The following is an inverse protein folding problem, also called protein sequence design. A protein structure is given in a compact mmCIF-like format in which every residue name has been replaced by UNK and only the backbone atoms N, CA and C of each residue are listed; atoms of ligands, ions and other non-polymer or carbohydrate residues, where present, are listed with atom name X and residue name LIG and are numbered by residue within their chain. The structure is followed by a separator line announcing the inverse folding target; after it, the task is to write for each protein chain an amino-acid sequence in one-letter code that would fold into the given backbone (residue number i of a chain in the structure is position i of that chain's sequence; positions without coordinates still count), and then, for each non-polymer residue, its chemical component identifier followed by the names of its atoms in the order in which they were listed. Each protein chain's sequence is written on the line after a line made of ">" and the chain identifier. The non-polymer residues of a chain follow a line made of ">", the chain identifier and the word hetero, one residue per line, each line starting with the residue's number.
data_IF_408502054312
#
_entry.id   IF_408502054312
#
_cell.length_a   1.000
_cell.length_b   1.000
_cell.length_c   1.000
_cell.angle_alpha   90.00
_cell.angle_beta   90.00
_cell.angle_gamma   90.00
#
_symmetry.space_group_name_H-M   'P 1'
#
loop_
_entity.id
_entity.type
_entity.pdbx_description
1 polymer ?
#
# COMPACT_ATOMS: atom_id res chain seq x y z
N UNK A 1 6.34 -11.69 30.56
CA UNK A 1 5.82 -13.03 30.29
C UNK A 1 5.42 -12.92 32.02
N UNK A 2 4.56 -13.50 32.46
CA UNK A 2 4.39 -14.35 33.90
C UNK A 2 4.34 -15.70 34.01
N UNK A 3 4.79 -16.11 35.42
CA UNK A 3 4.72 -17.64 35.90
C UNK A 3 3.87 -17.30 36.75
N UNK A 4 3.58 -18.85 37.56
CA UNK A 4 2.54 -18.95 37.54
C UNK A 4 2.97 -18.90 39.45
N UNK A 5 4.30 -18.55 39.79
CA UNK A 5 4.61 -17.43 41.25
C UNK A 5 4.30 -16.05 40.92
N UNK A 6 4.17 -15.53 39.70
CA UNK A 6 3.34 -14.33 39.63
C UNK A 6 5.06 -13.04 39.37
N UNK A 7 6.05 -14.10 38.71
CA UNK A 7 7.18 -13.38 38.67
C UNK A 7 7.10 -12.94 37.22
N UNK A 8 7.07 -11.47 36.79
CA UNK A 8 7.61 -10.68 35.72
C UNK A 8 8.43 -10.90 34.90
N UNK A 9 8.54 -11.27 33.74
CA UNK A 9 9.92 -11.05 32.72
C UNK A 9 9.63 -10.30 31.42
N UNK A 10 10.24 -9.27 31.33
CA UNK A 10 10.18 -7.82 30.26
C UNK A 10 11.21 -8.90 28.95
N UNK A 11 11.01 -8.69 27.93
CA UNK A 11 11.79 -8.73 26.51
C UNK A 11 11.86 -7.49 25.61
N UNK A 12 12.43 -7.68 24.37
CA UNK A 12 12.68 -6.57 23.60
C UNK A 12 12.70 -7.29 22.74
N UNK A 13 11.99 -7.21 21.43
CA UNK A 13 12.26 -7.66 19.87
C UNK A 13 13.37 -7.29 19.20
N UNK A 14 14.50 -8.44 19.09
CA UNK A 14 15.44 -8.25 18.53
C UNK A 14 15.97 -8.46 16.73
N UNK A 15 14.29 -8.94 16.31
CA UNK A 15 14.54 -9.41 14.80
C UNK A 15 12.93 -10.39 14.83
N UNK A 16 12.89 -9.71 13.32
CA UNK A 16 11.85 -10.88 12.62
C UNK A 16 11.94 -11.55 11.91
N UNK A 17 11.60 -13.14 12.06
CA UNK A 17 11.97 -13.61 10.79
C UNK A 17 10.52 -14.42 10.53
N UNK A 18 9.62 -14.20 9.01
CA UNK A 18 8.51 -14.34 8.89
C UNK A 18 7.61 -14.56 10.71
N UNK A 19 6.78 -15.44 10.87
CA UNK A 19 6.00 -15.28 11.70
C UNK A 19 6.42 -15.37 13.35
N UNK A 20 7.73 -15.47 13.45
CA UNK A 20 8.84 -15.50 14.86
C UNK A 20 9.38 -14.24 15.06
N UNK A 21 8.97 -13.82 15.76
CA UNK A 21 10.07 -12.86 16.80
C UNK A 21 11.04 -13.46 17.82
N UNK A 22 12.37 -13.00 17.58
CA UNK A 22 13.22 -13.43 18.58
C UNK A 22 13.12 -12.62 19.49
N UNK A 23 12.28 -12.57 20.87
CA UNK A 23 12.72 -12.18 21.91
C UNK A 23 14.17 -12.01 22.37
N UNK A 24 14.58 -10.75 22.60
CA UNK A 24 16.05 -10.72 23.93
C UNK A 24 15.47 -10.57 25.25
N UNK A 25 15.53 -11.57 26.20
CA UNK A 25 14.72 -10.89 27.60
C UNK A 25 15.97 -10.17 28.42
N UNK A 26 15.77 -9.74 28.99
CA UNK A 26 16.69 -8.88 30.07
C UNK A 26 16.48 -9.43 31.93
N UNK A 27 17.11 -9.85 31.75
CA UNK A 27 17.67 -10.51 33.79
C UNK A 27 17.42 -11.60 33.62
N UNK A 28 17.57 -12.54 34.60
CA UNK A 28 17.31 -13.71 35.19
C UNK A 28 16.57 -14.51 34.67
N UNK A 29 16.68 -15.88 34.16
CA UNK A 29 15.52 -16.95 33.36
C UNK A 29 14.20 -17.24 34.43
N UNK A 30 13.05 -16.42 33.46
CA UNK A 30 12.28 -17.65 34.24
C UNK A 30 12.14 -18.70 34.96
N UNK A 31 11.92 -19.04 35.98
CA UNK A 31 11.50 -20.37 36.89
C UNK A 31 10.39 -20.83 37.07
N UNK A 32 9.49 -21.78 36.96
CA UNK A 32 8.71 -22.38 37.12
C UNK A 32 7.67 -22.40 35.92
N UNK A 33 6.39 -22.89 35.71
CA UNK A 33 5.45 -22.87 34.59
C UNK A 33 5.31 -21.35 34.64
N UNK A 34 5.19 -21.29 32.99
CA UNK A 34 4.82 -19.99 32.31
C UNK A 34 2.89 -19.48 31.96
N UNK A 35 2.53 -18.86 32.94
CA UNK A 35 0.98 -18.28 33.37
C UNK A 35 0.73 -17.71 32.18
N UNK A 36 1.36 -16.55 31.94
CA UNK A 36 0.76 -15.77 30.94
C UNK A 36 1.96 -15.14 29.62
N UNK A 37 1.37 -14.91 28.71
CA UNK A 37 2.14 -14.10 27.85
C UNK A 37 1.55 -12.51 27.26
N UNK A 38 1.93 -11.18 27.33
CA UNK A 38 1.06 -10.64 27.12
C UNK A 38 1.90 -9.18 26.82
N UNK A 39 1.98 -8.75 25.03
CA UNK A 39 2.65 -7.64 24.26
C UNK A 39 2.14 -6.87 25.23
N UNK A 40 3.44 -5.61 25.49
CA UNK A 40 2.75 -4.67 26.02
C UNK A 40 3.56 -3.20 25.25
N UNK A 41 3.02 -2.27 24.74
CA UNK A 41 3.01 -1.32 23.82
C UNK A 41 2.60 -0.93 22.45
N UNK A 42 2.62 0.25 22.41
CA UNK A 42 1.87 0.64 21.09
C UNK A 42 3.02 0.49 20.01
N UNK A 43 3.15 -0.47 18.74
CA UNK A 43 3.68 -0.11 18.06
C UNK A 43 4.56 0.96 17.64
N UNK A 44 5.42 1.65 17.55
CA UNK A 44 6.13 2.73 17.32
C UNK A 44 5.67 2.76 15.75
N UNK A 45 5.65 3.84 15.17
CA UNK A 45 5.08 4.16 13.52
C UNK A 45 6.49 3.83 13.26
N UNK A 46 6.46 2.87 11.92
CA UNK A 46 7.75 2.94 10.79
C UNK A 46 8.01 4.13 10.24
N UNK A 47 9.23 4.07 9.69
CA UNK A 47 9.38 5.04 8.97
C UNK A 47 8.76 5.36 8.25
N UNK A 48 8.12 4.46 7.16
CA UNK A 48 7.12 5.00 6.33
C UNK A 48 5.72 5.37 7.13
N UNK A 49 5.39 4.73 7.90
CA UNK A 49 4.08 5.90 8.51
C UNK A 49 4.09 7.04 9.08
N UNK A 50 5.70 7.09 10.15
CA UNK A 50 5.71 9.10 10.48
C UNK A 50 5.63 9.65 8.39
N UNK A 51 6.47 9.24 7.55
CA UNK A 51 6.50 9.93 6.63
C UNK A 51 5.10 9.87 5.99
N UNK A 52 4.17 8.75 5.70
CA UNK A 52 2.77 9.04 5.18
C UNK A 52 2.12 10.49 6.20
N UNK A 53 1.99 9.77 7.65
CA UNK A 53 1.29 10.61 8.22
C UNK A 53 1.80 12.47 7.99
N UNK A 54 3.14 12.78 8.11
CA UNK A 54 4.07 13.99 8.24
C UNK A 54 3.30 14.78 6.42
N UNK A 55 3.26 13.89 5.05
CA UNK A 55 2.88 14.22 3.77
C UNK A 55 1.39 14.32 4.28
N UNK A 56 0.87 13.63 4.86
CA UNK A 56 -0.80 14.02 5.08
C UNK A 56 -0.99 15.54 6.14
N UNK A 57 -0.49 15.45 6.56
CA UNK A 57 -0.42 16.77 7.59
C UNK A 57 -0.12 18.15 7.01
N UNK A 58 0.84 17.93 5.96
CA UNK A 58 1.48 18.84 5.04
C UNK A 58 0.58 19.21 4.40
N UNK A 59 0.09 18.52 3.49
CA UNK A 59 -0.58 18.30 2.58
C UNK A 59 -2.38 18.93 2.49
N UNK A 60 -2.52 18.31 4.25
CA UNK A 60 -3.84 19.32 4.97
C UNK A 60 -4.11 21.03 5.03
N UNK A 61 -2.62 21.13 5.37
CA UNK A 61 -2.43 22.88 6.09
C UNK A 61 -1.76 23.90 4.20
N UNK A 62 -1.79 22.77 3.29
CA UNK A 62 -1.54 23.72 1.90
C UNK A 62 0.26 23.85 2.07
N UNK A 63 1.32 23.23 3.10
CA UNK A 63 2.39 23.26 3.37
C UNK A 63 3.34 22.32 2.30
N UNK A 64 2.53 21.39 1.65
CA UNK A 64 3.36 20.68 1.12
C UNK A 64 4.07 21.15 -0.21
N UNK A 65 5.63 21.24 -0.17
CA UNK A 65 6.69 21.90 -0.82
C UNK A 65 6.64 21.23 -2.04
N UNK A 66 7.08 20.99 -3.21
CA UNK A 66 7.53 20.62 -4.42
C UNK A 66 8.25 19.26 -4.37
N UNK A 67 9.66 19.64 -3.83
CA UNK A 67 10.26 18.55 -3.09
C UNK A 67 10.24 17.54 -1.90
N UNK A 68 9.07 17.63 -1.28
CA UNK A 68 8.69 16.99 -0.05
C UNK A 68 7.68 16.23 -1.01
N UNK A 69 6.65 16.71 -1.57
CA UNK A 69 5.82 15.62 -1.98
C UNK A 69 7.34 14.34 -2.56
N UNK A 70 6.97 13.18 -2.69
CA UNK A 70 7.62 12.03 -3.55
C UNK A 70 8.55 12.41 -4.79
N UNK A 71 9.84 12.55 -4.92
CA UNK A 71 10.46 13.21 -5.50
C UNK A 71 10.34 12.09 -6.65
N UNK A 72 9.36 11.61 -7.60
CA UNK A 72 8.82 11.10 -8.58
C UNK A 72 9.26 12.18 -9.89
N UNK A 73 10.40 12.37 -10.58
CA UNK A 73 10.77 13.43 -11.48
C UNK A 73 9.65 13.57 -12.51
N UNK A 74 8.05 14.03 -12.64
CA UNK A 74 7.31 13.60 -13.75
C UNK A 74 6.82 15.20 -13.84
N UNK A 75 6.99 15.59 -14.71
CA UNK A 75 6.42 16.54 -15.54
C UNK A 75 4.36 15.92 -15.99
N UNK A 76 3.59 16.40 -14.93
CA UNK A 76 2.43 16.28 -15.30
C UNK A 76 1.98 16.89 -16.70
N UNK A 77 2.28 16.37 -17.93
CA UNK A 77 1.47 16.87 -18.90
C UNK A 77 0.28 16.37 -19.01
N UNK A 78 -0.65 17.34 -19.20
CA UNK A 78 -2.34 17.03 -19.30
C UNK A 78 -2.09 16.80 -20.48
N UNK A 79 -2.33 14.77 -21.29
CA UNK A 79 -3.01 14.82 -22.51
C UNK A 79 -4.67 14.53 -22.16
N UNK A 80 -5.35 15.25 -22.94
CA UNK A 80 -6.88 14.59 -23.12
C UNK A 80 -7.01 13.18 -23.43
N UNK A 81 -6.15 12.31 -23.18
CA UNK A 81 -6.85 10.74 -23.59
C UNK A 81 -8.34 10.86 -23.63
N UNK A 82 -9.28 10.52 -23.89
CA UNK A 82 -10.42 10.37 -23.68
C UNK A 82 -10.75 8.46 -23.58
N UNK A 83 -10.63 8.31 -22.41
CA UNK A 83 -10.85 6.81 -21.85
C UNK A 83 -12.11 6.63 -22.19
N UNK A 84 -12.65 5.37 -23.22
CA UNK A 84 -13.84 5.38 -23.55
C UNK A 84 -14.58 4.38 -22.54
N UNK A 85 -16.19 4.91 -21.91
CA UNK A 85 -16.97 4.54 -21.66
C UNK A 85 -17.14 4.73 -19.93
N UNK A 86 -16.58 6.11 -20.03
CA UNK A 86 -16.59 6.68 -18.04
C UNK A 86 -18.36 7.36 -18.45
N UNK A 87 -18.96 7.52 -17.47
CA UNK A 87 -19.89 8.55 -17.37
C UNK A 87 -19.45 9.68 -17.26
N UNK A 88 -20.40 10.70 -16.54
CA UNK A 88 -20.23 12.17 -16.36
C UNK A 88 -19.36 12.36 -15.20
N UNK A 89 -20.08 11.55 -14.05
CA UNK A 89 -19.60 11.92 -12.68
C UNK A 89 -17.95 11.25 -13.05
N UNK A 90 -17.46 10.02 -13.38
CA UNK A 90 -16.62 9.43 -13.77
C UNK A 90 -15.17 9.69 -14.37
N UNK A 91 -16.19 10.73 -15.54
CA UNK A 91 -15.18 11.74 -16.27
C UNK A 91 -14.57 12.45 -15.27
N UNK A 92 -15.39 13.76 -15.08
CA UNK A 92 -15.00 14.85 -13.82
C UNK A 92 -13.91 14.24 -12.37
N UNK A 93 -14.47 12.97 -12.21
CA UNK A 93 -13.66 12.49 -11.27
C UNK A 93 -11.98 12.08 -11.29
N UNK A 94 -12.23 11.51 -12.94
CA UNK A 94 -10.61 11.27 -13.75
C UNK A 94 -10.06 12.90 -14.14
N UNK A 95 -10.39 13.75 -14.39
CA UNK A 95 -10.28 15.13 -15.08
C UNK A 95 -9.24 15.51 -13.49
N UNK A 96 -9.92 15.62 -12.40
CA UNK A 96 -9.17 15.72 -11.43
C UNK A 96 -8.50 15.24 -11.00
N UNK A 97 -8.18 13.99 -11.04
CA UNK A 97 -7.55 12.87 -10.45
C UNK A 97 -5.99 13.07 -11.21
N UNK A 98 -6.24 13.43 -12.62
CA UNK A 98 -4.69 13.57 -13.28
C UNK A 98 -4.16 14.82 -13.28
N UNK A 99 -4.97 16.09 -12.76
CA UNK A 99 -4.69 17.19 -12.65
C UNK A 99 -3.28 17.16 -12.09
N UNK A 100 -2.86 18.32 -11.85
CA UNK A 100 -1.69 18.85 -10.89
C UNK A 100 -2.23 18.98 -9.56
N UNK A 101 -2.74 18.81 -8.92
CA UNK A 101 -3.57 18.61 -7.80
C UNK A 101 -2.37 17.16 -6.89
N UNK A 102 -1.99 18.30 -5.78
CA UNK A 102 -1.17 17.21 -5.29
C UNK A 102 -1.75 16.28 -4.03
N UNK A 103 -2.92 16.48 -3.86
CA UNK A 103 -4.01 15.29 -3.40
C UNK A 103 -5.24 15.23 -3.97
N UNK A 104 -6.01 14.51 -3.94
CA UNK A 104 -7.32 14.12 -4.54
C UNK A 104 -8.14 12.60 -3.83
N UNK A 105 -9.23 13.17 -3.47
CA UNK A 105 -10.09 11.97 -2.28
C UNK A 105 -10.84 11.85 -3.36
N UNK A 106 -10.97 10.51 -3.80
CA UNK A 106 -12.35 9.95 -4.32
C UNK A 106 -13.08 8.92 -3.57
N UNK A 107 -14.23 9.59 -3.42
CA UNK A 107 -15.40 8.65 -2.75
C UNK A 107 -16.56 8.16 -3.51
N UNK A 108 -17.30 6.99 -4.03
CA UNK A 108 -18.17 6.68 -4.30
C UNK A 108 -18.40 5.83 -3.65
N UNK A 109 -20.59 5.38 -3.63
CA UNK A 109 -20.72 4.22 -2.98
C UNK A 109 -20.58 2.59 -3.66
N UNK A 110 -20.78 1.76 -2.77
CA UNK A 110 -20.10 0.59 -3.34
C UNK A 110 -20.88 0.26 -5.14
N UNK A 111 -19.86 -0.69 -6.29
CA UNK A 111 -20.57 -0.45 -7.58
C UNK A 111 -20.63 0.60 -8.40
N UNK A 112 -20.17 1.85 -7.41
CA UNK A 112 -19.94 2.89 -8.51
C UNK A 112 -18.66 2.90 -9.31
N UNK A 113 -18.15 2.16 -9.50
CA UNK A 113 -17.00 2.09 -10.27
C UNK A 113 -15.40 2.71 -10.39
N UNK A 114 -15.01 2.88 -8.89
CA UNK A 114 -14.28 3.83 -8.10
C UNK A 114 -12.56 2.75 -9.05
N UNK A 115 -12.63 1.40 -9.50
CA UNK A 115 -11.24 0.37 -9.97
C UNK A 115 -11.05 1.26 -11.26
N UNK A 116 -12.29 1.66 -11.99
CA UNK A 116 -12.79 2.23 -13.46
C UNK A 116 -11.31 3.44 -13.48
N UNK A 117 -11.88 4.41 -12.35
CA UNK A 117 -10.88 5.26 -12.05
C UNK A 117 -9.75 5.22 -12.08
N UNK A 118 -9.15 4.05 -11.24
CA UNK A 118 -7.89 3.90 -10.78
C UNK A 118 -7.18 3.47 -12.15
N UNK A 119 -7.92 2.50 -12.93
CA UNK A 119 -7.09 2.41 -14.03
C UNK A 119 -7.01 3.04 -15.56
N UNK A 120 -8.79 3.85 -15.37
CA UNK A 120 -8.59 5.07 -16.39
C UNK A 120 -7.46 5.85 -15.77
N UNK A 121 -7.02 6.73 -14.99
CA UNK A 121 -5.84 7.43 -14.57
C UNK A 121 -4.24 6.80 -14.92
N UNK A 122 -4.19 5.32 -14.81
CA UNK A 122 -3.29 4.96 -14.92
C UNK A 122 -2.53 4.88 -16.39
N UNK A 123 -3.68 4.43 -17.35
CA UNK A 123 -3.68 4.83 -18.61
C UNK A 123 -3.52 6.00 -19.32
N UNK A 124 -4.12 7.39 -18.85
CA UNK A 124 -3.30 8.60 -19.36
C UNK A 124 -2.22 8.65 -18.81
N UNK A 125 -1.64 8.17 -17.46
CA UNK A 125 -0.49 8.31 -17.26
C UNK A 125 0.73 7.91 -18.35
N UNK A 126 0.21 6.07 -18.62
CA UNK A 126 1.02 5.48 -19.61
C UNK A 126 1.54 6.22 -20.82
N UNK A 127 0.25 6.53 -21.27
CA UNK A 127 0.46 7.64 -22.31
C UNK A 127 0.86 8.93 -22.42
N UNK A 128 0.71 9.69 -21.18
CA UNK A 128 1.69 10.75 -21.18
C UNK A 128 3.29 10.47 -20.32
N UNK A 129 3.45 8.67 -20.74
CA UNK A 129 4.85 8.42 -19.81
C UNK A 129 5.78 8.51 -18.62
N UNK A 130 4.56 8.46 -17.80
CA UNK A 130 4.22 8.85 -16.26
C UNK A 130 4.30 7.40 -15.83
N UNK A 131 5.05 7.04 -15.04
CA UNK A 131 5.11 5.88 -13.80
C UNK A 131 4.04 5.92 -13.05
N UNK A 132 3.35 5.32 -12.39
CA UNK A 132 2.37 5.20 -11.90
C UNK A 132 2.42 4.27 -10.39
N UNK A 133 2.64 4.27 -9.40
CA UNK A 133 2.50 3.50 -8.07
C UNK A 133 1.03 3.40 -7.57
N UNK A 134 0.29 2.23 -7.93
CA UNK A 134 -0.55 2.06 -7.41
C UNK A 134 -0.81 0.98 -6.43
N UNK A 135 -0.95 1.74 -4.83
CA UNK A 135 -1.24 0.66 -3.85
C UNK A 135 -2.23 0.22 -3.12
N UNK A 136 -2.95 -0.94 -2.78
CA UNK A 136 -3.57 -1.23 -2.60
C UNK A 136 -3.62 -2.49 -0.90
N UNK A 137 -4.50 -2.09 0.39
CA UNK A 137 -4.74 -2.98 1.08
C UNK A 137 -5.07 -4.08 1.70
N UNK A 138 -5.52 -5.15 0.11
CA UNK A 138 -5.20 -6.63 0.20
C UNK A 138 -4.96 -6.75 -1.05
N UNK A 139 -4.63 -8.11 -1.24
CA UNK A 139 -4.05 -8.72 -2.77
C UNK A 139 -5.07 -9.06 -3.48
N UNK A 140 -6.30 -8.88 -2.96
CA UNK A 140 -7.61 -9.50 -3.99
C UNK A 140 -7.93 -8.05 -4.72
N UNK A 141 -7.42 -6.73 -3.82
CA UNK A 141 -7.77 -5.40 -4.54
C UNK A 141 -6.98 -5.01 -5.50
N UNK A 142 -5.97 -5.57 -5.07
CA UNK A 142 -4.36 -5.71 -5.93
C UNK A 142 -4.80 -6.30 -7.74
N UNK A 143 -5.64 -7.55 -7.56
CA UNK A 143 -5.83 -8.33 -8.53
C UNK A 143 -6.60 -8.06 -9.36
N UNK A 144 -7.99 -6.95 -8.45
CA UNK A 144 -8.90 -6.36 -9.22
C UNK A 144 -8.33 -5.48 -10.36
N UNK A 145 -7.83 -4.48 -9.57
CA UNK A 145 -7.17 -3.19 -10.12
C UNK A 145 -5.88 -3.66 -11.75
N UNK A 146 -5.29 -4.85 -11.23
CA UNK A 146 -4.24 -5.95 -12.10
C UNK A 146 -5.12 -5.80 -13.65
N UNK A 147 -6.28 -6.84 -13.36
CA UNK A 147 -7.52 -6.97 -14.59
C UNK A 147 -7.74 -5.72 -14.96
N UNK A 148 -7.94 -5.17 -14.43
CA UNK A 148 -8.99 -3.58 -15.35
C UNK A 148 -7.30 -2.72 -15.65
N UNK A 149 -6.43 -2.80 -15.71
CA UNK A 149 -5.28 -2.52 -16.66
C UNK A 149 -5.27 -3.10 -18.06
N UNK A 150 -5.06 -4.71 -17.51
CA UNK A 150 -4.77 -5.36 -18.00
C UNK A 150 -5.95 -5.35 -19.33
N UNK A 151 -7.30 -4.97 -19.20
CA UNK A 151 -8.29 -5.09 -20.02
C UNK A 151 -7.93 -3.27 -20.81
N UNK A 152 -7.20 -3.01 -20.29
CA UNK A 152 -6.93 -1.34 -20.87
C UNK A 152 -5.59 -1.54 -22.12
N UNK A 153 -5.33 -2.69 -21.44
CA UNK A 153 -3.52 -2.88 -22.40
C UNK A 153 -2.81 -1.98 -21.37
N UNK A 154 -2.92 -1.72 -20.22
CA UNK A 154 -1.96 -0.61 -19.41
C UNK A 154 -0.74 -1.79 -19.38
N UNK A 155 0.52 -1.21 -18.99
CA UNK A 155 1.35 -2.00 -19.44
C UNK A 155 1.54 -1.74 -17.68
N UNK A 156 2.29 -2.93 -16.51
CA UNK A 156 2.10 -2.98 -15.43
C UNK A 156 3.06 -4.02 -14.65
N UNK A 157 3.50 -3.65 -13.91
CA UNK A 157 4.59 -5.07 -12.97
C UNK A 157 3.88 -4.76 -11.61
N UNK A 158 3.67 -6.40 -11.13
CA UNK A 158 3.43 -6.21 -9.48
C UNK A 158 4.39 -6.70 -8.70
N UNK A 159 4.68 -6.07 -7.34
CA UNK A 159 5.87 -6.19 -6.47
C UNK A 159 4.55 -6.77 -5.21
N UNK A 160 5.48 -8.48 -5.01
CA UNK A 160 4.85 -9.42 -4.07
C UNK A 160 6.21 -9.88 -3.61
N UNK A 161 5.94 -9.66 -1.96
CA UNK A 161 6.98 -10.15 -1.03
C UNK A 161 7.16 -11.85 -1.51
N UNK A 162 8.71 -12.34 -1.52
CA UNK A 162 9.07 -13.56 -2.12
C UNK A 162 8.33 -14.87 -1.33
N UNK A 163 7.99 -14.86 -0.14
CA UNK A 163 7.32 -15.62 0.85
C UNK A 163 5.55 -15.39 0.41
N UNK A 164 5.34 -14.51 0.28
CA UNK A 164 3.68 -14.33 0.05
C UNK A 164 3.45 -15.53 -1.81
N UNK A 165 4.29 -15.35 -2.50
CA UNK A 165 4.72 -15.97 -3.80
C UNK A 165 4.27 -17.48 -3.49
N UNK A 166 5.12 -17.80 -2.76
CA UNK A 166 5.42 -19.30 -2.43
C UNK A 166 4.44 -20.12 -1.77
N UNK A 167 3.56 -20.04 -1.07
CA UNK A 167 3.02 -20.99 0.06
C UNK A 167 0.96 -20.60 -0.07
N UNK A 168 0.91 -19.62 -0.70
CA UNK A 168 -0.83 -19.61 -0.16
C UNK A 168 -1.44 -19.02 -1.89
N UNK A 169 -1.00 -18.43 -2.30
CA UNK A 169 -1.78 -17.07 -3.89
C UNK A 169 -1.74 -17.00 -5.08
N UNK A 170 -0.79 -18.27 -5.33
CA UNK A 170 0.07 -18.22 -7.05
C UNK A 170 -0.75 -18.17 -8.16
N UNK A 171 -2.46 -18.49 -7.78
CA UNK A 171 -3.23 -18.92 -8.62
C UNK A 171 -4.19 -17.78 -8.86
N UNK A 172 -3.96 -16.30 -7.97
CA UNK A 172 -4.29 -15.16 -8.00
C UNK A 172 -3.62 -14.46 -8.93
N UNK A 173 -2.49 -14.97 -9.70
CA UNK A 173 -1.56 -14.02 -10.75
C UNK A 173 -1.00 -14.74 -11.59
N UNK A 174 -1.60 -15.99 -11.86
CA UNK A 174 -0.98 -16.36 -13.32
C UNK A 174 -2.04 -16.35 -14.19
N UNK A 175 -2.91 -15.30 -14.37
CA UNK A 175 -3.62 -14.89 -15.86
C UNK A 175 -3.29 -13.20 -16.17
N UNK A 176 -2.59 -12.55 -15.29
CA UNK A 176 -2.24 -11.01 -15.80
C UNK A 176 -0.29 -10.79 -16.16
N UNK A 177 0.07 -11.84 -15.43
CA UNK A 177 1.80 -11.77 -14.70
C UNK A 177 2.40 -12.83 -15.65
N UNK A 178 3.39 -12.38 -16.65
CA UNK A 178 4.10 -12.97 -17.03
C UNK A 178 5.55 -12.77 -15.99
N UNK A 179 6.47 -13.61 -15.41
CA UNK A 179 6.98 -13.91 -14.54
C UNK A 179 9.04 -13.34 -14.76
N UNK A 180 9.34 -12.09 -14.41
CA UNK A 180 10.73 -11.42 -14.76
C UNK A 180 11.48 -12.16 -13.74
N UNK A 181 12.35 -13.06 -14.79
CA UNK A 181 13.79 -13.31 -14.18
C UNK A 181 14.82 -12.65 -13.37
#
# INVERSE_FOLDING_TARGET
>A
MTNDSGQELIGHTDGAKGRTNDIKFKGTALTGKLAAVRVVGKEELTNAEKARDEFILLALRGELQREEALHVPFMLQTSTTRVPGLNASQTRTLEKTISTMPVVVVQGPPGTGKTKIISAAAAVWEDDGSPAWIVAQSNVAVKNITEKLAQLKVTFKIIVSQEFHVEWHEHIYVRPVSRLD
#
